data_IF_771791801764
#
_entry.id   IF_771791801764
#
_cell.length_a   1.000
_cell.length_b   1.000
_cell.length_c   1.000
_cell.angle_alpha   90.00
_cell.angle_beta   90.00
_cell.angle_gamma   90.00
#
_symmetry.space_group_name_H-M   'P 1'
#
loop_
_entity.id
_entity.type
_entity.pdbx_description
1 polymer ?
#
# COMPACT_ATOMS: atom_id res chain seq x y z
N UNK A 1 8.86 2.58 -27.21
CA UNK A 1 9.41 3.34 -26.59
C UNK A 1 9.66 4.70 -26.92
N UNK A 2 10.16 4.79 -28.36
CA UNK A 2 10.21 6.03 -28.74
C UNK A 2 9.57 7.26 -29.04
N UNK A 3 8.07 7.00 -29.05
CA UNK A 3 6.84 7.80 -29.51
C UNK A 3 6.47 7.98 -28.15
N UNK A 4 6.59 7.99 -27.16
CA UNK A 4 6.26 8.67 -25.94
C UNK A 4 6.43 10.07 -25.74
N UNK A 5 8.15 10.16 -26.06
CA UNK A 5 8.65 11.62 -25.46
C UNK A 5 8.38 12.39 -26.71
N UNK A 6 7.94 12.36 -27.57
CA UNK A 6 8.04 13.52 -28.47
C UNK A 6 6.77 14.01 -28.36
N UNK A 7 5.45 13.94 -27.78
CA UNK A 7 4.08 14.64 -27.38
C UNK A 7 3.96 15.34 -26.37
N UNK A 8 5.49 15.00 -25.71
CA UNK A 8 5.77 15.75 -24.03
C UNK A 8 6.15 17.04 -24.34
N UNK A 9 6.89 17.39 -25.47
CA UNK A 9 7.95 18.91 -25.94
C UNK A 9 7.04 19.50 -26.65
N UNK A 10 5.61 20.06 -26.78
CA UNK A 10 5.33 20.46 -27.67
C UNK A 10 4.29 21.10 -26.94
N UNK A 11 3.56 21.57 -25.65
CA UNK A 11 2.54 22.57 -24.68
C UNK A 11 2.59 23.13 -24.26
N UNK A 12 2.51 24.34 -24.28
CA UNK A 12 3.47 25.74 -23.02
C UNK A 12 2.50 25.90 -22.33
N UNK A 13 2.97 25.60 -20.78
CA UNK A 13 2.82 26.39 -19.41
C UNK A 13 0.97 26.11 -19.32
N UNK A 14 0.68 24.97 -18.39
CA UNK A 14 -0.08 25.06 -17.42
C UNK A 14 -0.08 23.64 -16.51
N UNK A 15 1.41 23.70 -15.65
CA UNK A 15 1.83 23.11 -14.59
C UNK A 15 0.83 22.35 -13.62
N UNK A 16 -0.35 23.27 -13.21
CA UNK A 16 -1.26 22.32 -12.43
C UNK A 16 -1.67 21.37 -13.29
N UNK A 17 -2.09 21.74 -14.81
CA UNK A 17 -2.80 20.29 -15.34
C UNK A 17 -2.73 19.17 -15.79
N UNK A 18 -1.00 19.16 -15.91
CA UNK A 18 -0.31 18.06 -16.35
C UNK A 18 -0.23 17.35 -14.56
N UNK A 19 0.20 18.00 -13.68
CA UNK A 19 -0.07 17.53 -12.34
C UNK A 19 -1.48 16.89 -11.78
N UNK A 20 -2.30 17.44 -12.27
CA UNK A 20 -3.82 17.39 -11.51
C UNK A 20 -4.39 16.02 -12.71
N UNK A 21 -4.01 16.05 -13.96
CA UNK A 21 -3.96 14.72 -14.68
C UNK A 21 -2.85 13.27 -14.49
N UNK A 22 -1.95 13.86 -13.59
CA UNK A 22 -1.13 12.65 -13.06
C UNK A 22 -1.55 11.79 -11.67
N UNK A 23 -2.48 13.14 -11.36
CA UNK A 23 -3.12 13.14 -9.80
C UNK A 23 -3.89 12.37 -10.29
N UNK A 24 -4.69 11.79 -11.28
CA UNK A 24 -6.02 11.51 -11.67
C UNK A 24 -6.17 10.05 -11.37
N UNK A 25 -4.92 9.13 -11.69
CA UNK A 25 -5.08 7.75 -10.88
C UNK A 25 -5.69 7.92 -9.16
N UNK A 26 -4.86 8.93 -8.67
CA UNK A 26 -5.18 9.11 -7.46
C UNK A 26 -6.65 9.46 -6.86
N UNK A 27 -7.83 9.86 -7.82
CA UNK A 27 -8.90 9.71 -7.70
C UNK A 27 -9.79 8.99 -7.39
N UNK A 28 -9.89 7.78 -8.39
CA UNK A 28 -10.25 6.77 -7.37
C UNK A 28 -9.75 5.77 -6.20
N UNK A 29 -8.27 6.27 -5.83
CA UNK A 29 -7.96 5.57 -4.97
C UNK A 29 -7.94 6.00 -3.58
N UNK A 30 -8.95 7.26 -3.99
CA UNK A 30 -9.32 7.88 -2.43
C UNK A 30 -10.84 7.20 -2.70
N UNK A 31 -11.94 7.07 -3.23
CA UNK A 31 -12.97 6.21 -3.37
C UNK A 31 -12.87 5.07 -2.93
N UNK A 32 -11.59 4.03 -3.26
CA UNK A 32 -11.76 3.08 -2.74
C UNK A 32 -11.15 2.91 -1.48
N UNK A 33 -10.59 3.97 -0.60
CA UNK A 33 -10.25 4.69 0.60
C UNK A 33 -11.95 4.10 1.49
N UNK A 34 -12.89 5.42 0.84
CA UNK A 34 -14.03 5.46 1.41
C UNK A 34 -14.81 4.53 1.51
N UNK A 35 -14.57 3.62 0.12
CA UNK A 35 -15.45 1.97 0.32
C UNK A 35 -14.75 1.30 0.97
N UNK A 36 -13.72 0.96 1.65
CA UNK A 36 -13.17 0.54 2.39
C UNK A 36 -13.70 0.53 4.35
N UNK A 37 -13.56 2.08 4.14
CA UNK A 37 -14.12 2.50 5.65
C UNK A 37 -15.33 1.84 5.69
N UNK A 38 -16.64 2.77 4.80
CA UNK A 38 -17.73 1.84 4.32
C UNK A 38 -17.53 0.32 4.88
N UNK A 39 -17.18 -0.30 4.08
CA UNK A 39 -16.95 -2.26 4.30
C UNK A 39 -16.91 -2.20 6.09
N UNK A 40 -15.76 -1.99 6.39
CA UNK A 40 -15.38 -1.96 7.65
C UNK A 40 -16.08 -1.37 8.75
N UNK A 41 -17.03 -0.31 8.41
CA UNK A 41 -17.88 -0.07 9.35
C UNK A 41 -19.68 -0.87 9.39
N UNK A 42 -19.55 -1.35 8.20
CA UNK A 42 -20.77 -2.31 8.29
C UNK A 42 -20.40 -3.75 8.37
N UNK A 43 -19.03 -4.32 9.01
CA UNK A 43 -18.68 -5.46 9.95
C UNK A 43 -18.82 -5.74 11.12
N UNK A 44 -19.54 -6.65 11.60
CA UNK A 44 -19.63 -6.85 13.35
C UNK A 44 -18.35 -6.34 14.19
N UNK A 45 -18.46 -6.64 15.19
CA UNK A 45 -17.38 -5.85 15.78
C UNK A 45 -16.40 -6.85 16.08
N UNK A 46 -16.90 -8.27 16.09
CA UNK A 46 -15.55 -9.47 16.25
C UNK A 46 -14.73 -9.34 14.76
N UNK A 47 -15.34 -8.97 13.75
CA UNK A 47 -14.90 -9.13 12.65
C UNK A 47 -13.82 -7.69 12.27
N UNK A 48 -14.41 -6.53 12.64
CA UNK A 48 -13.46 -5.09 12.97
C UNK A 48 -12.27 -5.50 13.84
N UNK A 49 -12.33 -6.11 15.17
CA UNK A 49 -11.15 -6.39 15.43
C UNK A 49 -10.72 -7.48 15.26
N UNK A 50 -10.85 -8.02 14.95
CA UNK A 50 -9.72 -9.48 13.75
C UNK A 50 -8.78 -8.16 12.48
N UNK A 51 -9.96 -7.42 11.87
CA UNK A 51 -8.95 -6.80 10.98
C UNK A 51 -8.01 -5.94 11.47
N UNK A 52 -8.30 -5.22 12.44
CA UNK A 52 -7.67 -4.33 12.81
C UNK A 52 -6.29 -5.33 13.84
N UNK A 53 -6.56 -6.27 14.42
CA UNK A 53 -5.23 -6.88 14.73
C UNK A 53 -4.71 -7.68 13.87
N UNK A 54 -5.50 -8.19 13.15
CA UNK A 54 -4.53 -8.54 11.77
C UNK A 54 -3.34 -7.24 11.20
N UNK A 55 -4.08 -6.15 11.03
CA UNK A 55 -3.61 -5.23 9.89
C UNK A 55 -2.39 -4.22 11.25
N UNK A 56 -2.44 -4.77 12.63
CA UNK A 56 -1.52 -4.19 13.86
C UNK A 56 -0.08 -5.61 13.48
N UNK A 57 -0.84 -6.38 13.21
CA UNK A 57 0.39 -7.34 13.12
C UNK A 57 1.41 -7.62 11.40
N UNK A 58 0.34 -7.08 10.65
CA UNK A 58 1.05 -6.71 9.83
C UNK A 58 2.10 -5.55 9.11
N UNK A 59 1.43 -4.64 10.15
CA UNK A 59 2.38 -3.74 10.29
C UNK A 59 3.41 -3.90 11.43
N UNK A 60 3.45 -4.39 12.35
CA UNK A 60 4.68 -4.60 12.82
C UNK A 60 5.55 -5.76 12.38
N UNK A 61 5.32 -6.72 11.60
CA UNK A 61 6.45 -7.31 11.00
C UNK A 61 6.74 -7.24 9.85
N UNK A 62 5.77 -5.84 9.20
CA UNK A 62 5.98 -5.41 8.12
C UNK A 62 7.91 -4.71 8.62
N UNK A 63 7.46 -3.74 9.54
CA UNK A 63 7.94 -2.89 10.50
C UNK A 63 9.53 -3.51 10.84
N UNK A 64 9.24 -4.81 11.63
CA UNK A 64 10.25 -5.81 11.82
C UNK A 64 11.69 -5.98 10.56
N UNK A 65 10.88 -6.48 9.68
CA UNK A 65 11.52 -7.03 8.54
C UNK A 65 12.23 -5.85 7.64
N UNK A 66 11.67 -4.51 7.65
CA UNK A 66 12.36 -3.53 7.21
C UNK A 66 13.29 -3.01 7.71
N UNK A 67 13.39 -2.77 8.90
CA UNK A 67 14.19 -2.39 9.90
C UNK A 67 15.18 -3.74 10.21
N UNK A 68 15.25 -5.11 10.24
CA UNK A 68 15.90 -6.00 10.42
C UNK A 68 16.88 -5.71 8.81
N UNK A 69 16.11 -5.16 7.75
CA UNK A 69 16.59 -5.45 6.32
C UNK A 69 17.48 -3.95 6.36
N UNK A 70 16.80 -3.14 7.01
CA UNK A 70 18.53 -1.85 7.10
C UNK A 70 19.64 -1.66 7.80
N UNK A 71 19.61 -2.73 8.22
CA UNK A 71 20.98 -3.07 9.33
C UNK A 71 21.80 -4.52 8.47
N UNK A 72 21.06 -5.15 7.90
CA UNK A 72 21.49 -5.36 6.48
C UNK A 72 22.15 -5.25 5.36
N UNK A 73 21.58 -3.97 5.02
CA UNK A 73 21.36 -2.79 4.07
C UNK A 73 22.91 -2.06 4.57
N UNK A 74 23.17 -1.97 5.98
CA UNK A 74 24.28 -1.23 6.11
C UNK A 74 25.43 -2.53 6.04
N UNK A 75 24.84 -3.63 6.09
CA UNK A 75 26.64 -4.82 5.98
C UNK A 75 26.68 -4.75 4.25
N UNK A 76 26.13 -4.04 3.45
CA UNK A 76 26.28 -4.09 2.26
C UNK A 76 25.93 -4.77 1.24
N UNK A 77 24.59 -5.00 1.53
CA UNK A 77 23.39 -5.50 1.12
C UNK A 77 22.59 -4.44 0.08
N UNK A 78 21.92 -4.86 -0.85
CA UNK A 78 21.33 -3.90 -1.86
C UNK A 78 20.40 -2.99 -1.40
N UNK A 79 19.76 -2.18 -1.91
CA UNK A 79 18.63 -1.68 -0.82
C UNK A 79 17.59 -1.81 -1.19
N UNK A 80 16.49 -2.20 -0.61
CA UNK A 80 15.48 -2.32 -0.47
C UNK A 80 13.82 -1.57 -1.67
N UNK A 81 13.71 -1.60 -2.22
CA UNK A 81 12.92 -1.10 -3.12
C UNK A 81 11.86 -0.72 -2.39
N UNK A 82 11.34 0.32 -2.39
CA UNK A 82 9.38 0.61 -1.84
C UNK A 82 8.66 -0.02 -2.27
N UNK A 83 8.85 -0.64 -3.47
CA UNK A 83 7.93 -1.65 -4.45
C UNK A 83 7.52 -2.98 -3.76
N UNK A 84 8.60 -3.48 -3.04
CA UNK A 84 8.52 -5.01 -2.58
C UNK A 84 8.40 -4.79 -0.45
N UNK A 85 8.25 -3.18 -0.43
CA UNK A 85 7.80 -3.70 1.27
C UNK A 85 6.42 -3.65 1.20
N UNK A 86 5.67 -2.97 0.16
CA UNK A 86 3.98 -3.04 0.02
C UNK A 86 3.38 -4.37 -0.02
N UNK A 87 3.85 -5.54 -1.20
CA UNK A 87 3.16 -6.70 -1.06
C UNK A 87 3.74 -7.01 -0.37
N UNK A 88 5.07 -7.08 0.24
CA UNK A 88 5.20 -7.88 2.04
C UNK A 88 4.23 -7.16 2.92
N UNK A 89 4.00 -6.03 2.53
CA UNK A 89 2.97 -5.85 3.90
C UNK A 89 1.29 -6.05 3.73
N UNK A 90 1.06 -6.27 2.32
CA UNK A 90 -0.10 -7.02 2.11
C UNK A 90 -0.37 -8.66 1.91
N UNK A 91 0.61 -8.79 1.87
CA UNK A 91 0.69 -10.33 2.33
C UNK A 91 1.05 -11.11 3.79
N UNK A 92 1.52 -10.27 4.50
CA UNK A 92 1.47 -10.22 6.04
C UNK A 92 -0.36 -9.88 6.63
N UNK A 93 -0.78 -8.69 6.19
CA UNK A 93 -2.05 -8.58 6.19
C UNK A 93 -3.16 -9.64 6.02
N UNK A 94 -2.90 -10.41 5.16
CA UNK A 94 -3.99 -11.15 4.30
C UNK A 94 -3.44 -12.53 5.42
N UNK A 95 -2.39 -13.01 5.64
CA UNK A 95 -1.92 -13.92 6.33
C UNK A 95 -2.43 -13.95 8.02
N UNK A 96 -2.70 -12.73 8.51
CA UNK A 96 -2.96 -12.13 9.83
C UNK A 96 -4.61 -12.56 9.97
N UNK A 97 -5.16 -11.49 8.51
CA UNK A 97 -6.45 -12.27 8.40
C UNK A 97 -7.28 -13.56 8.22
N UNK A 98 -6.14 -14.26 7.71
CA UNK A 98 -6.93 -15.53 7.63
C UNK A 98 -6.89 -15.89 9.02
N UNK A 99 -5.35 -16.30 9.61
CA UNK A 99 -5.36 -16.82 10.52
C UNK A 99 -6.22 -16.65 11.84
N UNK A 100 -6.40 -15.63 11.79
CA UNK A 100 -7.55 -14.98 12.79
C UNK A 100 -8.59 -15.16 12.25
N UNK A 101 -9.33 -15.62 11.02
CA UNK A 101 -10.58 -16.19 10.77
C UNK A 101 -10.77 -17.32 11.16
N UNK A 102 -9.45 -17.85 11.18
CA UNK A 102 -9.39 -19.50 11.51
C UNK A 102 -9.58 -19.57 12.97
N UNK A 103 -9.07 -18.58 13.95
CA UNK A 103 -8.60 -19.09 15.52
C UNK A 103 -10.37 -18.23 15.76
N UNK A 104 -11.08 -17.65 15.21
CA UNK A 104 -11.90 -17.44 15.74
C UNK A 104 -13.43 -17.74 14.64
N UNK A 105 -13.71 -18.50 13.96
CA UNK A 105 -14.42 -19.03 13.15
C UNK A 105 -14.58 -20.85 14.04
#
# INVERSE_FOLDING_TARGET
MFFSQKLLQTGPHSDTGQILLSLAPMLPAIFICGVIIRTIRHLDEMQRKLQFEALAFAFAGTALLTFGYGFLEGAGLPTLSMFVVWPLMAALWVIGTVIGRLRYG
#
